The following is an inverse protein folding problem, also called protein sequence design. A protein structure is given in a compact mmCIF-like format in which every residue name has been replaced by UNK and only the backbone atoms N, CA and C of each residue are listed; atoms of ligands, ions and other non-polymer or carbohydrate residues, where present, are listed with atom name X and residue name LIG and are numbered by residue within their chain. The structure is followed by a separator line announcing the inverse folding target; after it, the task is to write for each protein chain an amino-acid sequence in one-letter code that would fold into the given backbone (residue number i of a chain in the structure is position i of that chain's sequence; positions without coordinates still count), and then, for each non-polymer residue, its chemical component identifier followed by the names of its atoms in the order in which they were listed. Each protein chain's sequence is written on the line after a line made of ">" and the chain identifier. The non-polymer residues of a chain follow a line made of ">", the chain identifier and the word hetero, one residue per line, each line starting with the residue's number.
data_IF_359071260336
#
_entry.id   IF_359071260336
#
_cell.length_a   1.000
_cell.length_b   1.000
_cell.length_c   1.000
_cell.angle_alpha   90.00
_cell.angle_beta   90.00
_cell.angle_gamma   90.00
#
_symmetry.space_group_name_H-M   'P 1'
#
loop_
_entity.id
_entity.type
_entity.pdbx_description
1 polymer ?
#
# COMPACT_ATOMS: atom_id res chain seq x y z
N UNK A 1 21.61 -11.43 27.76
CA UNK A 1 22.23 -10.39 28.80
C UNK A 1 23.26 -9.55 27.60
N UNK A 2 24.66 -9.72 27.53
CA UNK A 2 25.44 -9.05 27.07
C UNK A 2 25.45 -8.97 25.26
N UNK A 3 24.96 -10.34 24.45
CA UNK A 3 24.31 -10.21 23.21
C UNK A 3 23.14 -9.37 22.86
N UNK A 4 22.59 -8.81 24.11
CA UNK A 4 20.86 -8.45 24.24
C UNK A 4 21.48 -6.70 23.87
N UNK A 5 21.98 -6.57 24.57
CA UNK A 5 23.12 -4.80 24.96
C UNK A 5 23.62 -4.74 23.75
N UNK A 6 24.12 -5.74 22.96
CA UNK A 6 25.07 -5.17 21.37
C UNK A 6 24.07 -4.80 20.46
N UNK A 7 23.20 -6.29 20.40
CA UNK A 7 21.88 -5.69 19.47
C UNK A 7 21.06 -4.42 19.87
N UNK A 8 20.83 -4.18 20.75
CA UNK A 8 19.98 -2.95 21.36
C UNK A 8 20.93 -1.97 20.63
N UNK A 9 22.33 -1.55 21.06
CA UNK A 9 23.23 -0.51 20.49
C UNK A 9 23.37 -0.77 18.90
N UNK A 10 23.38 -2.02 18.13
CA UNK A 10 23.21 -1.83 16.78
C UNK A 10 22.57 -1.64 15.84
N UNK A 11 20.94 -1.43 17.06
CA UNK A 11 19.87 -1.05 16.25
C UNK A 11 19.39 0.84 16.41
N UNK A 12 20.11 0.90 17.57
CA UNK A 12 20.02 2.60 17.68
C UNK A 12 20.97 3.03 16.63
N UNK A 13 21.92 2.73 16.70
CA UNK A 13 22.88 3.51 15.64
C UNK A 13 22.72 3.35 14.24
N UNK A 14 21.35 2.15 13.77
CA UNK A 14 20.87 1.46 12.44
C UNK A 14 20.01 2.41 12.20
N UNK A 15 19.10 3.50 13.59
CA UNK A 15 17.82 3.40 13.52
C UNK A 15 18.69 5.46 13.08
N UNK A 16 19.63 5.89 13.47
CA UNK A 16 20.31 7.05 13.85
C UNK A 16 20.80 7.53 12.06
N UNK A 17 21.88 6.07 11.46
CA UNK A 17 21.90 6.03 10.55
C UNK A 17 20.82 6.46 9.10
N UNK A 18 19.49 5.73 9.40
CA UNK A 18 18.34 5.56 8.87
C UNK A 18 18.11 7.47 8.70
N UNK A 19 17.53 7.49 10.09
CA UNK A 19 17.46 8.83 10.06
C UNK A 19 18.42 9.73 9.32
N UNK A 20 19.55 9.69 9.23
CA UNK A 20 20.46 10.89 8.88
C UNK A 20 20.53 10.65 7.25
N UNK A 21 20.40 9.69 6.77
CA UNK A 21 19.86 9.25 4.76
C UNK A 21 18.73 9.55 4.92
N UNK A 22 17.82 9.26 5.49
CA UNK A 22 16.34 9.58 5.40
C UNK A 22 15.66 10.92 4.20
N UNK A 23 16.47 12.35 4.67
CA UNK A 23 16.41 13.27 3.78
C UNK A 23 16.99 13.36 1.96
N UNK A 24 17.97 12.48 2.52
CA UNK A 24 18.78 11.90 0.78
C UNK A 24 17.35 11.30 -0.05
N UNK A 25 17.38 9.90 0.78
CA UNK A 25 16.04 9.48 -0.07
C UNK A 25 15.08 10.19 -0.57
N UNK A 26 14.50 11.00 0.14
CA UNK A 26 13.17 11.75 0.21
C UNK A 26 13.22 12.86 -0.68
N UNK A 27 14.50 13.35 -0.85
CA UNK A 27 14.76 14.41 -2.45
C UNK A 27 14.94 12.89 -3.50
N UNK A 28 15.34 12.25 -3.61
CA UNK A 28 15.60 11.48 -4.94
C UNK A 28 14.12 10.79 -4.97
N UNK A 29 13.32 10.13 -4.00
CA UNK A 29 11.85 9.56 -4.04
C UNK A 29 10.87 11.44 -4.43
N UNK A 30 10.85 12.38 -4.22
CA UNK A 30 10.37 13.64 -4.67
C UNK A 30 10.65 13.98 -6.22
N UNK A 31 12.05 14.14 -6.58
CA UNK A 31 12.87 13.55 -7.76
C UNK A 31 11.69 12.98 -8.59
N UNK A 32 11.28 11.56 -8.48
CA UNK A 32 10.61 10.28 -9.14
C UNK A 32 9.42 10.85 -9.02
N UNK A 33 8.85 11.16 -8.36
CA UNK A 33 7.29 11.82 -8.38
C UNK A 33 7.13 12.86 -9.32
N UNK A 34 8.47 13.90 -9.11
CA UNK A 34 7.87 14.89 -10.03
C UNK A 34 8.00 14.46 -11.40
N UNK A 35 8.68 13.36 -12.18
CA UNK A 35 9.33 12.97 -13.09
C UNK A 35 7.52 12.21 -13.42
N UNK A 36 7.33 11.22 -12.53
CA UNK A 36 5.81 10.63 -13.01
C UNK A 36 4.75 11.40 -13.34
N UNK A 37 4.63 12.79 -12.23
CA UNK A 37 3.37 13.08 -12.69
C UNK A 37 3.71 14.40 -13.44
N UNK A 38 4.74 15.10 -13.84
CA UNK A 38 4.48 16.25 -14.11
C UNK A 38 5.65 15.87 -15.90
N UNK A 39 6.38 14.44 -15.74
CA UNK A 39 7.59 14.72 -16.53
C UNK A 39 8.44 15.22 -16.73
N UNK A 40 9.30 14.85 -17.52
CA UNK A 40 10.76 16.26 -17.60
C UNK A 40 10.84 17.00 -19.49
N UNK A 41 10.72 18.42 -19.26
CA UNK A 41 10.82 19.19 -20.19
C UNK A 41 12.54 19.40 -20.44
N UNK A 42 12.91 19.12 -21.42
CA UNK A 42 14.62 19.97 -21.63
C UNK A 42 14.44 20.56 -22.84
N UNK A 43 15.41 21.77 -23.04
CA UNK A 43 15.59 21.91 -24.44
C UNK A 43 16.84 21.36 -24.84
N UNK A 44 16.39 21.19 -26.15
CA UNK A 44 17.48 20.34 -27.15
C UNK A 44 17.88 18.86 -26.25
N UNK A 45 17.01 18.44 -25.85
CA UNK A 45 16.80 16.87 -25.64
C UNK A 45 15.52 16.44 -25.13
N UNK A 46 14.86 14.91 -25.49
CA UNK A 46 13.84 14.10 -25.23
C UNK A 46 13.25 14.38 -24.54
N UNK A 47 11.68 15.11 -24.34
CA UNK A 47 11.31 15.72 -22.99
C UNK A 47 11.10 14.38 -23.14
N UNK A 48 10.56 13.99 -21.26
CA UNK A 48 10.23 12.93 -20.96
C UNK A 48 8.67 13.27 -20.21
N UNK A 49 7.42 12.38 -20.92
CA UNK A 49 6.31 12.91 -20.57
C UNK A 49 6.06 12.42 -19.69
N UNK A 50 4.65 12.60 -18.65
CA UNK A 50 4.49 12.05 -17.79
C UNK A 50 4.47 10.23 -17.44
N UNK A 51 4.34 9.70 -16.65
CA UNK A 51 4.08 8.52 -16.69
C UNK A 51 2.63 7.87 -15.99
N UNK A 52 1.81 7.71 -16.78
CA UNK A 52 0.59 7.37 -16.31
C UNK A 52 0.67 5.95 -15.75
N UNK A 53 -0.11 5.46 -14.65
CA UNK A 53 -0.43 4.67 -14.18
C UNK A 53 0.91 3.91 -13.82
N UNK A 54 1.90 4.51 -13.34
CA UNK A 54 3.48 4.29 -13.10
C UNK A 54 3.28 3.28 -11.56
N UNK A 55 2.33 3.64 -10.44
CA UNK A 55 2.22 3.28 -9.34
C UNK A 55 1.54 1.50 -9.34
N UNK A 56 0.55 1.80 -10.37
CA UNK A 56 -0.53 0.75 -10.78
C UNK A 56 0.51 -0.68 -11.31
N UNK A 57 1.26 -0.46 -12.64
CA UNK A 57 2.00 -1.29 -13.25
C UNK A 57 3.45 -1.75 -11.87
N UNK A 58 3.68 -0.73 -10.98
CA UNK A 58 4.50 -1.63 -9.89
C UNK A 58 3.97 -2.43 -9.22
N UNK A 59 2.94 -2.34 -8.68
CA UNK A 59 1.87 -3.47 -7.87
C UNK A 59 1.58 -3.72 -8.40
N UNK A 60 1.35 -4.50 -9.68
CA UNK A 60 0.43 -5.31 -10.36
C UNK A 60 1.90 -6.58 -11.25
N UNK A 61 2.99 -5.71 -10.98
CA UNK A 61 3.73 -6.48 -11.22
C UNK A 61 4.87 -6.96 -9.83
N UNK A 62 4.04 -6.65 -8.86
CA UNK A 62 5.05 -7.09 -7.58
C UNK A 62 3.92 -8.36 -7.20
N UNK A 63 5.17 -9.89 -7.00
CA UNK A 63 4.43 -10.94 -6.62
C UNK A 63 3.52 -11.00 -5.31
N UNK A 64 3.68 -10.51 -4.46
CA UNK A 64 2.91 -11.04 -3.53
C UNK A 64 1.87 -9.23 -3.20
N UNK A 65 1.96 -8.47 -3.86
CA UNK A 65 0.87 -7.56 -3.81
C UNK A 65 -0.35 -7.78 -5.11
N UNK A 66 0.34 -7.85 -6.11
CA UNK A 66 -0.44 -8.47 -6.96
C UNK A 66 -1.81 -9.82 -7.00
N UNK A 67 -1.12 -10.29 -5.77
CA UNK A 67 -1.99 -11.40 -5.40
C UNK A 67 -3.56 -10.74 -4.36
N UNK A 68 -3.17 -9.43 -3.81
CA UNK A 68 -3.92 -8.68 -3.14
C UNK A 68 -5.25 -8.13 -4.20
N UNK A 69 -4.33 -7.93 -5.02
CA UNK A 69 -5.46 -7.20 -5.76
C UNK A 69 -6.61 -7.77 -6.38
N UNK A 70 -8.23 -7.49 -6.35
CA UNK A 70 -8.74 -7.92 -7.34
C UNK A 70 -9.48 -6.56 -8.17
N UNK A 71 -10.37 -7.04 -9.75
CA UNK A 71 -10.60 -6.23 -10.19
C UNK A 71 -10.86 -4.90 -10.46
N UNK A 72 -11.93 -4.69 -9.23
CA UNK A 72 -11.79 -3.39 -8.50
C UNK A 72 -11.52 -2.60 -8.03
N UNK A 73 -10.36 -3.26 -7.28
CA UNK A 73 -8.85 -2.54 -6.70
C UNK A 73 -8.16 -2.08 -7.82
N UNK A 74 -7.93 -3.06 -8.92
CA UNK A 74 -7.17 -2.36 -10.23
C UNK A 74 -7.25 -1.18 -11.04
N UNK A 75 -9.01 -1.42 -10.55
CA UNK A 75 -9.58 0.14 -11.03
C UNK A 75 -9.41 1.36 -10.46
N UNK A 76 -9.30 1.10 -8.80
CA UNK A 76 -8.60 2.76 -8.18
C UNK A 76 -7.53 2.72 -8.20
N UNK A 77 -6.75 1.66 -8.25
CA UNK A 77 -5.12 1.66 -8.16
C UNK A 77 -4.68 2.55 -9.18
N UNK A 78 -5.53 2.64 -10.49
CA UNK A 78 -4.82 3.99 -11.91
C UNK A 78 -5.05 4.78 -11.55
N UNK A 79 -5.23 5.30 -10.46
CA UNK A 79 -5.42 7.06 -9.52
C UNK A 79 -4.23 7.48 -8.78
N UNK A 80 -3.82 6.22 -8.61
CA UNK A 80 -2.50 6.34 -7.76
C UNK A 80 -1.91 7.38 -8.11
N UNK A 81 -1.46 8.10 -7.92
CA UNK A 81 -0.15 9.66 -8.16
C UNK A 81 1.00 8.99 -7.57
N UNK A 82 1.11 9.34 -6.42
CA UNK A 82 2.25 8.38 -5.25
C UNK A 82 2.33 7.67 -4.02
N UNK A 83 3.76 6.70 -3.48
CA UNK A 83 3.90 5.90 -2.79
C UNK A 83 4.58 6.93 -1.72
N UNK A 84 4.84 7.10 -0.53
CA UNK A 84 5.76 7.60 0.22
C UNK A 84 5.82 6.92 1.37
N UNK A 85 7.00 6.85 1.58
CA UNK A 85 7.44 6.59 2.85
C UNK A 85 8.02 7.57 3.78
N UNK A 86 7.66 7.73 4.97
CA UNK A 86 8.38 8.73 6.27
C UNK A 86 8.49 8.10 7.11
N UNK A 87 9.45 8.23 8.14
CA UNK A 87 9.71 7.78 9.82
C UNK A 87 8.74 8.69 10.14
N UNK A 88 8.63 8.21 11.60
CA UNK A 88 8.17 8.81 12.54
C UNK A 88 8.58 9.71 13.46
N UNK A 89 7.79 10.69 13.69
CA UNK A 89 8.74 12.66 14.00
C UNK A 89 9.42 11.81 15.57
N UNK A 90 10.34 12.48 15.97
CA UNK A 90 10.65 12.26 17.36
C UNK A 90 9.59 11.92 18.47
N UNK A 91 10.24 10.90 19.56
CA UNK A 91 9.51 10.62 20.28
C UNK A 91 8.27 9.07 20.53
N UNK A 92 8.16 8.95 18.58
CA UNK A 92 7.77 7.53 18.24
C UNK A 92 8.66 6.62 17.57
N UNK A 93 8.71 5.58 17.37
CA UNK A 93 9.26 4.51 16.61
C UNK A 93 8.21 4.26 15.46
N UNK A 94 8.34 4.01 14.44
CA UNK A 94 7.32 3.17 13.47
C UNK A 94 8.12 4.42 12.35
N UNK A 95 7.30 3.70 10.84
CA UNK A 95 6.98 4.43 9.92
C UNK A 95 5.43 4.91 9.40
N UNK A 96 5.12 5.41 8.63
CA UNK A 96 4.06 6.09 7.75
C UNK A 96 4.10 5.27 6.35
N UNK A 97 3.27 4.92 5.86
CA UNK A 97 3.08 4.89 4.20
C UNK A 97 1.81 5.33 3.58
N UNK A 98 1.65 6.63 3.12
CA UNK A 98 1.03 7.31 2.00
C UNK A 98 0.55 7.37 0.84
N UNK A 99 -0.53 6.86 0.53
CA UNK A 99 -0.94 6.50 -0.74
C UNK A 99 -1.57 8.00 -1.67
N UNK A 100 -1.32 8.72 -2.42
CA UNK A 100 -1.95 9.67 -2.93
C UNK A 100 -2.54 9.56 -3.96
N UNK A 101 -3.78 9.87 -4.17
CA UNK A 101 -4.63 9.80 -5.41
C UNK A 101 -5.00 10.94 -6.23
N UNK A 102 -5.12 10.58 -7.47
CA UNK A 102 -5.74 11.81 -8.08
C UNK A 102 -7.10 12.79 -7.50
N UNK A 103 -6.44 13.80 -7.53
CA UNK A 103 -8.16 14.81 -6.60
C UNK A 103 -9.24 14.36 -7.99
N UNK A 104 -9.48 13.98 -8.77
CA UNK A 104 -10.29 13.84 -9.69
C UNK A 104 -10.67 12.35 -9.92
N UNK A 105 -10.18 11.73 -9.03
CA UNK A 105 -10.83 9.82 -9.32
C UNK A 105 -11.74 10.08 -8.46
N UNK A 106 -12.71 8.90 -9.68
CA UNK A 106 -14.04 8.77 -9.49
C UNK A 106 -14.61 7.71 -8.51
N UNK A 107 -13.68 7.50 -7.09
CA UNK A 107 -13.95 5.85 -6.90
C UNK A 107 -13.71 6.31 -4.51
N UNK A 108 -12.60 7.40 -4.59
CA UNK A 108 -12.92 7.69 -3.29
C UNK A 108 -12.68 9.08 -3.02
N UNK A 109 -13.45 9.55 -2.07
CA UNK A 109 -13.31 10.92 -1.85
C UNK A 109 -11.78 11.54 -1.18
N UNK A 110 -11.30 11.25 -0.42
CA UNK A 110 -9.58 11.03 0.00
C UNK A 110 -8.33 11.11 -0.81
N UNK A 111 -8.26 12.67 -0.22
CA UNK A 111 -6.72 12.40 -1.45
C UNK A 111 -5.53 11.41 -0.90
N UNK A 112 -5.40 11.46 0.00
CA UNK A 112 -4.94 10.81 0.91
C UNK A 112 -4.68 9.70 1.42
N UNK A 113 -4.77 8.30 1.41
CA UNK A 113 -4.81 7.36 2.36
C UNK A 113 -4.07 7.14 3.26
N UNK A 114 -3.13 6.99 4.77
CA UNK A 114 -2.09 7.09 5.37
C UNK A 114 -1.99 5.37 6.39
N UNK A 115 -1.58 4.87 6.42
CA UNK A 115 -1.14 3.84 7.42
C UNK A 115 0.48 3.63 8.17
N UNK A 116 0.07 4.64 9.26
CA UNK A 116 1.12 4.48 10.53
C UNK A 116 1.29 3.10 11.18
N UNK A 117 2.32 2.53 11.35
CA UNK A 117 2.62 1.68 11.68
C UNK A 117 3.60 2.03 13.15
N UNK A 118 3.36 1.79 14.21
CA UNK A 118 3.85 2.60 15.76
C UNK A 118 4.65 1.49 15.89
N UNK A 119 5.86 1.22 16.78
CA UNK A 119 6.38 0.49 16.86
C UNK A 119 6.65 0.43 18.11
N UNK A 120 6.94 -0.30 19.49
CA UNK A 120 7.87 0.08 20.58
C UNK A 120 9.19 -0.05 20.21
N UNK A 121 9.42 1.12 21.66
CA UNK A 121 11.14 1.48 21.44
C UNK A 121 11.66 0.08 21.81
N UNK A 122 11.69 -0.83 22.03
CA UNK A 122 12.66 -1.66 22.77
C UNK A 122 12.53 -2.64 21.87
N UNK A 123 13.57 -3.26 21.17
CA UNK A 123 13.87 -4.19 20.10
C UNK A 123 14.27 -5.25 20.77
N UNK A 124 13.68 -6.60 20.51
CA UNK A 124 13.44 -8.06 21.52
C UNK A 124 14.32 -8.44 19.94
N UNK A 125 15.37 -9.36 20.00
CA UNK A 125 15.71 -10.28 19.35
C UNK A 125 15.56 -9.81 18.00
N UNK A 126 16.48 -8.50 17.73
CA UNK A 126 16.43 -7.91 16.23
C UNK A 126 15.17 -7.55 15.88
N UNK A 127 13.80 -7.83 16.20
CA UNK A 127 12.88 -7.59 15.56
C UNK A 127 11.79 -6.27 16.31
N UNK A 128 11.48 -5.14 15.55
CA UNK A 128 10.42 -4.16 16.00
C UNK A 128 9.43 -4.92 16.21
N UNK A 129 8.85 -4.64 17.71
CA UNK A 129 7.10 -5.11 17.89
C UNK A 129 6.44 -4.57 17.59
N UNK A 130 5.23 -4.76 16.71
CA UNK A 130 4.53 -3.93 16.63
C UNK A 130 3.17 -3.39 17.43
N UNK A 131 3.28 -2.14 18.12
CA UNK A 131 2.32 -1.50 19.25
C UNK A 131 1.43 -1.17 18.61
N UNK A 132 0.79 -0.47 17.63
CA UNK A 132 -0.32 -0.35 16.91
C UNK A 132 -0.30 -0.02 15.72
N UNK A 133 -1.43 0.24 14.79
CA UNK A 133 -1.71 0.20 13.29
C UNK A 133 -2.38 1.73 13.12
N UNK A 134 -2.39 2.67 12.71
CA UNK A 134 -3.45 3.96 12.57
C UNK A 134 -3.37 4.03 11.03
N UNK A 135 -4.98 4.22 10.70
CA UNK A 135 -5.39 4.39 9.38
C UNK A 135 -6.32 5.86 9.51
N UNK A 136 -5.41 6.89 8.36
CA UNK A 136 -6.19 7.80 8.14
C UNK A 136 -6.31 7.84 6.41
N UNK A 137 -7.49 8.80 6.52
CA UNK A 137 -8.95 8.72 7.54
C UNK A 137 -8.94 7.06 7.76
N UNK A 138 -9.40 7.34 8.91
CA UNK A 138 -10.16 6.02 10.16
C UNK A 138 -11.09 5.06 8.98
N UNK A 139 -11.83 5.60 8.14
CA UNK A 139 -12.38 4.57 7.11
C UNK A 139 -12.25 5.19 6.15
N UNK A 140 -12.47 4.62 4.86
CA UNK A 140 -12.13 5.12 3.04
C UNK A 140 -13.19 5.86 3.12
N UNK A 141 -13.62 7.04 2.52
CA UNK A 141 -14.64 7.41 2.34
C UNK A 141 -15.13 7.50 0.65
N UNK A 142 -15.70 5.89 0.32
CA UNK A 142 -15.82 5.49 -0.86
C UNK A 142 -17.09 6.34 -1.54
N UNK A 143 -17.19 6.54 -2.54
CA UNK A 143 -18.13 7.16 -3.66
C UNK A 143 -19.09 5.97 -3.54
N UNK A 144 -20.75 6.33 -3.98
CA UNK A 144 -21.56 5.53 -4.10
C UNK A 144 -21.47 4.49 -4.83
N UNK A 145 -21.04 3.07 -4.71
CA UNK A 145 -21.04 1.99 -5.04
C UNK A 145 -19.27 1.78 -5.57
N UNK A 146 -18.76 2.77 -5.45
CA UNK A 146 -17.09 1.84 -5.87
C UNK A 146 -16.50 1.71 -5.10
N UNK A 147 -16.43 1.67 -3.35
CA UNK A 147 -16.20 0.57 -2.50
C UNK A 147 -15.69 -1.05 -3.26
N UNK A 148 -14.03 -1.52 -3.16
CA UNK A 148 -13.55 -2.67 -4.08
C UNK A 148 -13.88 -3.44 -3.44
N UNK A 149 -14.11 -3.81 -1.99
CA UNK A 149 -14.61 -4.79 -1.50
C UNK A 149 -15.88 -4.94 -1.89
N UNK A 150 -17.33 -4.39 -2.24
CA UNK A 150 -18.30 -4.64 -2.47
C UNK A 150 -18.58 -6.13 -3.28
N UNK A 151 -19.10 -6.75 -3.07
CA UNK A 151 -19.51 -8.31 -3.73
C UNK A 151 -20.94 -7.89 -4.07
N UNK A 152 -21.62 -8.49 -5.04
CA UNK A 152 -23.01 -8.45 -5.35
C UNK A 152 -23.54 -10.02 -6.17
N UNK A 153 -24.08 -10.56 -5.35
CA UNK A 153 -24.46 -12.00 -5.98
C UNK A 153 -26.09 -12.24 -6.00
N UNK A 154 -26.73 -12.67 -6.97
CA UNK A 154 -28.11 -13.13 -7.07
C UNK A 154 -28.27 -14.39 -6.20
N UNK A 155 -29.33 -13.92 -4.99
CA UNK A 155 -29.27 -15.30 -4.45
C UNK A 155 -31.13 -15.70 -4.83
N UNK A 156 -31.25 -16.92 -5.49
CA UNK A 156 -32.35 -17.48 -5.65
C UNK A 156 -32.90 -18.35 -4.81
N UNK A 157 -34.89 -18.18 -4.48
CA UNK A 157 -35.05 -18.94 -3.11
C UNK A 157 -35.84 -20.11 -4.25
N UNK A 158 -36.23 -20.69 -3.60
CA UNK A 158 -37.07 -21.94 -3.60
C UNK A 158 -38.47 -21.55 -4.22
N UNK A 159 -39.27 -20.51 -3.85
CA UNK A 159 -40.30 -20.19 -4.78
C UNK A 159 -39.87 -19.32 -6.04
N UNK A 160 -38.97 -19.50 -6.56
CA UNK A 160 -38.37 -18.92 -7.89
C UNK A 160 -37.87 -17.59 -8.01
N UNK A 161 -38.13 -16.92 -6.72
CA UNK A 161 -37.74 -15.49 -6.93
C UNK A 161 -36.31 -15.32 -6.62
N UNK A 162 -35.64 -14.14 -7.30
CA UNK A 162 -34.33 -13.64 -6.88
C UNK A 162 -34.24 -12.55 -6.42
N UNK A 163 -33.11 -12.06 -5.78
CA UNK A 163 -32.96 -10.89 -5.16
C UNK A 163 -31.49 -10.23 -5.32
N UNK A 164 -31.04 -9.50 -5.50
CA UNK A 164 -30.03 -9.18 -5.34
C UNK A 164 -29.26 -8.83 -4.08
N UNK A 165 -28.40 -9.31 -3.68
CA UNK A 165 -27.52 -9.22 -1.94
C UNK A 165 -25.93 -8.46 -2.37
N UNK A 166 -25.73 -8.01 -1.45
CA UNK A 166 -24.12 -7.36 -1.39
C UNK A 166 -23.90 -7.95 -0.23
N UNK A 167 -22.42 -8.45 -0.09
CA UNK A 167 -21.79 -8.57 0.82
C UNK A 167 -19.89 -8.34 0.71
N UNK A 168 -19.33 -8.21 1.90
CA UNK A 168 -17.66 -7.75 1.34
C UNK A 168 -16.57 -9.03 1.20
N UNK A 169 -16.10 -8.93 0.39
CA UNK A 169 -14.96 -9.78 -0.37
C UNK A 169 -13.85 -9.03 0.04
N UNK A 170 -12.58 -10.03 -0.72
CA UNK A 170 -11.04 -9.44 -0.70
C UNK A 170 -10.97 -8.29 -1.28
N UNK A 171 -10.35 -7.41 -0.32
CA UNK A 171 -9.56 -6.11 -1.46
C UNK A 171 -8.94 -5.72 -1.03
N UNK A 172 -7.58 -5.27 -1.70
CA UNK A 172 -6.50 -5.04 -0.86
C UNK A 172 -6.97 -3.39 -0.41
N UNK A 173 -7.72 -2.78 -0.49
CA UNK A 173 -8.23 -1.72 0.60
C UNK A 173 -8.28 -2.08 1.74
N UNK A 174 -8.99 -3.46 2.16
CA UNK A 174 -9.06 -3.80 3.16
C UNK A 174 -7.89 -3.41 4.25
N UNK A 175 -6.81 -3.64 3.80
CA UNK A 175 -5.46 -2.75 4.87
C UNK A 175 -5.59 -1.65 5.14
N UNK A 176 -7.09 -1.03 4.49
CA UNK A 176 -7.33 0.88 5.51
C UNK A 176 -8.18 0.36 6.29
N UNK A 177 -8.95 -0.83 6.73
CA UNK A 177 -9.76 -0.99 7.59
C UNK A 177 -8.86 -0.87 9.34
N UNK A 178 -10.06 -0.14 9.95
CA UNK A 178 -8.99 -0.52 11.71
C UNK A 178 -8.84 -1.77 11.91
N UNK A 179 -7.66 -1.97 12.40
CA UNK A 179 -7.01 -3.53 13.01
C UNK A 179 -6.20 -2.96 14.24
N UNK A 180 -7.49 -3.35 15.44
CA UNK A 180 -6.94 -3.41 16.49
C UNK A 180 -6.81 -4.20 17.76
N UNK A 181 -6.10 -4.32 18.59
CA UNK A 181 -6.75 -5.65 19.96
C UNK A 181 -7.19 -3.85 21.00
N UNK A 182 -8.23 -4.81 21.44
CA UNK A 182 -8.49 -3.67 22.97
C UNK A 182 -7.55 -4.88 23.66
N UNK A 183 -7.01 -3.54 24.70
CA UNK A 183 -6.34 -3.95 25.67
C UNK A 183 -7.30 -4.88 26.60
N UNK A 184 -6.62 -5.53 27.20
CA UNK A 184 -7.57 -6.64 28.42
C UNK A 184 -7.29 -5.69 29.94
N UNK A 185 -8.38 -5.81 30.40
CA UNK A 185 -8.61 -5.49 31.98
C UNK A 185 -7.76 -6.06 33.22
N UNK A 186 -7.03 -6.18 33.94
CA UNK A 186 -6.56 -6.42 35.19
C UNK A 186 -7.58 -7.89 35.04
N UNK A 187 -7.06 -9.16 35.43
CA UNK A 187 -7.75 -10.29 35.44
C UNK A 187 -9.09 -10.74 34.46
N UNK A 188 -9.50 -9.94 33.86
CA UNK A 188 -10.02 -10.48 32.29
C UNK A 188 -9.81 -11.72 32.22
N UNK A 189 -10.88 -12.83 31.84
CA UNK A 189 -11.17 -14.26 32.31
C UNK A 189 -11.76 -14.20 30.44
N UNK A 190 -10.90 -14.56 29.36
CA UNK A 190 -11.57 -14.51 27.95
C UNK A 190 -12.24 -16.07 27.68
N UNK A 191 -13.56 -16.25 26.68
CA UNK A 191 -13.75 -17.25 26.22
C UNK A 191 -12.88 -17.57 25.63
N UNK A 192 -13.39 -19.00 25.23
CA UNK A 192 -12.31 -19.61 23.88
C UNK A 192 -12.47 -19.08 22.40
N UNK A 193 -13.61 -18.48 22.09
CA UNK A 193 -14.34 -17.55 20.97
C UNK A 193 -13.43 -15.87 21.09
N UNK A 194 -13.14 -15.39 22.25
CA UNK A 194 -12.51 -14.67 22.02
C UNK A 194 -11.04 -14.27 22.17
N UNK A 195 -10.81 -15.47 22.92
CA UNK A 195 -9.02 -16.26 22.56
C UNK A 195 -8.56 -15.77 20.93
N UNK A 196 -9.83 -16.93 20.47
CA UNK A 196 -9.54 -17.08 19.11
C UNK A 196 -9.53 -15.65 17.85
N UNK A 197 -10.65 -15.08 18.51
CA UNK A 197 -11.18 -13.86 17.79
C UNK A 197 -10.02 -13.19 17.70
N UNK A 198 -9.25 -12.98 18.86
CA UNK A 198 -8.13 -12.25 19.58
C UNK A 198 -6.72 -12.55 18.39
N UNK A 199 -6.29 -14.14 18.34
CA UNK A 199 -5.25 -14.40 17.82
C UNK A 199 -5.69 -14.11 16.11
N UNK A 200 -7.06 -14.58 15.19
CA UNK A 200 -6.99 -13.87 14.61
C UNK A 200 -6.74 -12.60 14.01
N UNK A 201 -7.22 -11.76 14.86
CA UNK A 201 -6.64 -10.07 14.56
C UNK A 201 -5.29 -9.86 14.43
N UNK A 202 -4.73 -10.21 15.53
CA UNK A 202 -2.88 -10.61 15.40
C UNK A 202 -2.48 -10.82 14.45
N UNK A 203 -3.08 -12.11 13.74
CA UNK A 203 -2.51 -12.63 12.14
C UNK A 203 -2.64 -11.65 11.48
N UNK A 204 -3.77 -10.94 11.09
CA UNK A 204 -4.12 -9.65 10.06
C UNK A 204 -2.86 -8.85 10.52
N UNK A 205 -3.16 -8.30 11.74
CA UNK A 205 -2.12 -7.35 12.01
C UNK A 205 -0.63 -7.10 11.71
N UNK A 206 -0.37 -8.66 11.88
CA UNK A 206 0.83 -8.98 11.77
C UNK A 206 1.02 -9.40 9.64
N UNK A 207 0.53 -10.01 9.32
CA UNK A 207 0.32 -9.73 7.80
C UNK A 207 0.30 -8.68 7.12
N UNK A 208 -0.43 -7.59 7.74
CA UNK A 208 -0.68 -6.15 7.49
C UNK A 208 0.68 -5.28 7.85
N UNK A 209 1.74 -5.54 8.75
CA UNK A 209 2.93 -4.88 9.03
C UNK A 209 3.74 -5.58 7.65
N UNK A 210 3.72 -7.05 7.86
CA UNK A 210 4.85 -7.05 6.36
C UNK A 210 4.53 -6.29 5.26
N UNK A 211 3.14 -6.22 4.72
CA UNK A 211 2.88 -5.62 3.63
C UNK A 211 3.39 -3.96 3.81
N UNK A 212 3.27 -4.02 4.89
CA UNK A 212 3.91 -2.28 5.26
C UNK A 212 5.23 -2.01 4.75
N UNK A 213 6.17 -3.38 5.43
CA UNK A 213 7.70 -3.19 5.02
C UNK A 213 7.85 -3.54 3.91
N UNK A 214 6.87 -4.54 2.94
CA UNK A 214 7.30 -4.40 1.76
C UNK A 214 6.74 -3.12 1.17
N UNK A 215 6.42 -1.94 1.07
CA UNK A 215 6.16 -1.35 0.69
C UNK A 215 7.38 0.03 1.12
N UNK A 216 8.16 -0.28 2.19
CA UNK A 216 9.00 0.08 3.13
C UNK A 216 10.06 0.24 2.27
N UNK A 217 10.42 -1.48 2.39
CA UNK A 217 11.87 -1.49 2.08
C UNK A 217 11.94 -2.34 0.76
N UNK A 218 11.08 -2.45 -0.06
CA UNK A 218 11.15 -3.18 -1.67
C UNK A 218 10.01 -2.02 -2.74
N UNK A 219 9.27 -1.89 -2.41
CA UNK A 219 8.23 -1.51 -3.47
C UNK A 219 9.00 0.01 -3.89
N UNK A 220 8.71 0.88 -2.69
CA UNK A 220 9.08 2.08 -2.99
C UNK A 220 10.60 2.37 -3.35
N UNK A 221 11.67 1.67 -2.70
CA UNK A 221 12.93 1.94 -3.16
C UNK A 221 13.04 1.18 -4.34
N UNK A 222 12.19 0.23 -4.88
CA UNK A 222 12.83 -0.34 -6.11
C UNK A 222 11.88 -0.19 -7.19
N UNK A 223 10.40 0.46 -6.85
CA UNK A 223 9.72 1.53 -7.98
C UNK A 223 9.62 1.29 -9.28
N UNK A 224 11.01 1.83 -9.86
CA UNK A 224 11.15 1.98 -11.28
C UNK A 224 11.81 0.66 -11.92
N UNK A 225 12.01 -0.49 -10.93
CA UNK A 225 12.47 -1.45 -11.54
C UNK A 225 10.85 -2.44 -11.97
N UNK A 226 10.35 -2.55 -11.11
CA UNK A 226 8.99 -3.31 -10.83
C UNK A 226 8.29 -2.51 -12.45
N UNK A 227 8.15 -1.15 -12.46
CA UNK A 227 7.85 -0.62 -13.41
C UNK A 227 8.27 -1.19 -14.63
N UNK A 228 9.72 -1.21 -15.30
CA UNK A 228 10.68 -1.38 -15.99
C UNK A 228 10.30 -3.17 -16.99
N UNK A 229 10.18 -3.86 -15.72
CA UNK A 229 9.85 -5.36 -15.57
C UNK A 229 7.98 -5.20 -16.41
N UNK A 230 7.70 -4.89 -15.95
CA UNK A 230 5.99 -4.42 -16.51
C UNK A 230 5.88 -4.15 -17.87
N UNK A 231 6.77 -3.49 -18.32
CA UNK A 231 6.92 -2.60 -19.56
C UNK A 231 7.14 -3.56 -20.25
N UNK A 232 8.75 -4.32 -20.18
CA UNK A 232 9.23 -5.47 -20.84
C UNK A 232 7.90 -6.76 -21.36
N UNK A 233 7.52 -7.25 -19.77
CA UNK A 233 5.96 -8.21 -19.89
C UNK A 233 5.72 -7.69 -20.83
N UNK A 234 4.78 -6.41 -21.04
CA UNK A 234 3.76 -6.12 -22.09
C UNK A 234 4.31 -5.71 -23.31
N UNK A 235 5.32 -5.63 -23.78
CA UNK A 235 6.31 -5.56 -25.07
C UNK A 235 6.40 -7.02 -25.32
N UNK A 236 6.63 -7.92 -24.64
CA UNK A 236 6.76 -9.57 -25.05
C UNK A 236 5.36 -9.90 -25.70
N UNK A 237 4.34 -9.36 -25.25
CA UNK A 237 2.61 -10.07 -25.18
C UNK A 237 2.95 -10.10 -26.45
N UNK A 238 2.18 -10.80 -27.32
CA UNK A 238 1.35 -10.92 -29.01
C UNK A 238 0.95 -9.90 -29.19
N UNK A 239 0.91 -8.84 -29.53
CA UNK A 239 -0.01 -7.37 -29.80
C UNK A 239 0.43 -6.55 -29.97
N UNK A 240 1.63 -6.39 -29.00
CA UNK A 240 2.56 -4.96 -28.77
C UNK A 240 2.75 -4.04 -29.61
N UNK A 241 2.55 -3.95 -31.04
CA UNK A 241 3.63 -3.26 -31.83
C UNK A 241 2.67 -1.85 -31.59
N UNK A 242 3.08 -0.66 -31.66
CA UNK A 242 3.13 0.82 -31.70
C UNK A 242 1.67 0.58 -32.78
N UNK A 243 1.01 1.95 -32.19
CA UNK A 243 -0.80 2.29 -32.77
C UNK A 243 0.18 2.42 -34.44
N UNK A 244 -0.27 2.08 -35.85
CA UNK A 244 -0.32 2.62 -36.88
C UNK A 244 -0.43 3.98 -36.86
N UNK A 245 1.09 4.98 -37.14
CA UNK A 245 0.42 6.19 -38.01
C UNK A 245 -0.52 6.38 -39.10
N UNK A 246 -1.62 6.83 -39.02
CA UNK A 246 -2.27 7.07 -40.14
C UNK A 246 -1.55 7.84 -41.04
N UNK A 247 -0.45 7.62 -42.40
CA UNK A 247 -0.27 8.28 -43.42
C UNK A 247 -1.62 8.80 -43.82
N UNK A 248 -1.59 10.20 -43.56
CA UNK A 248 -2.30 11.14 -44.73
C UNK A 248 -1.94 11.02 -45.86
N UNK A 249 -2.59 10.42 -47.02
CA UNK A 249 -2.82 10.66 -48.61
C UNK A 249 -3.76 10.39 -49.24
N UNK A 250 -4.09 10.95 -49.83
CA UNK A 250 -5.59 11.31 -50.77
C UNK A 250 -6.52 12.41 -49.99
#
# INVERSE_FOLDING_TARGET
>A
RQYEEEQGRFFEEAEQLERRYQPMFERELERRRDLVTKGKFKLGAPTTPPQPEFWYTVLTNHPTISQLLNKRDLAVLRYLRDVRISLLKEGAKGFKVSFEFDPNNPYLLDRVLEKEYLLYPKISMGQSVLREIRCRPERVSWKPMKDPSLVTYTRRYKNGTSTREVTTGQSFFNLFLPLALEPLPPGAQLTAREVETRALIEREMQFDMEVGYLFKDILVPQATTFFKMGLERRRSLPGGGRPAATESNG
#
